data_IF_138457451997
#
_entry.id   IF_138457451997
#
_cell.length_a   1.000
_cell.length_b   1.000
_cell.length_c   1.000
_cell.angle_alpha   90.00
_cell.angle_beta   90.00
_cell.angle_gamma   90.00
#
_symmetry.space_group_name_H-M   'P 1'
#
loop_
_entity.id
_entity.type
_entity.pdbx_description
1 polymer ?
#
# COMPACT_ATOMS: atom_id res chain seq x y z
N UNK A 1 27.84 8.95 -3.46
CA UNK A 1 26.44 8.73 -4.16
C UNK A 1 25.79 7.60 -3.23
N UNK A 2 25.10 7.87 -2.12
CA UNK A 2 24.32 7.00 -1.51
C UNK A 2 23.01 6.36 -2.20
N UNK A 3 23.46 5.17 -2.87
CA UNK A 3 22.31 4.23 -3.70
C UNK A 3 20.80 4.17 -3.07
N UNK A 4 20.34 5.06 -3.78
CA UNK A 4 18.81 4.85 -3.61
C UNK A 4 17.97 3.60 -3.05
N UNK A 5 18.58 2.45 -2.37
CA UNK A 5 18.01 1.55 -1.56
C UNK A 5 17.25 1.80 -0.22
N UNK A 6 16.09 1.32 -0.44
CA UNK A 6 15.02 1.42 1.15
C UNK A 6 14.21 2.83 1.35
N UNK A 7 14.07 3.39 1.07
CA UNK A 7 12.88 4.35 0.80
C UNK A 7 11.05 3.95 0.80
N UNK A 8 10.98 2.58 0.48
CA UNK A 8 10.29 2.08 0.26
C UNK A 8 9.11 1.53 1.69
N UNK A 9 7.91 1.75 1.53
CA UNK A 9 7.28 1.12 2.43
C UNK A 9 6.09 0.39 2.18
N UNK A 10 6.07 -0.72 2.80
CA UNK A 10 5.09 -1.77 1.96
C UNK A 10 4.14 -1.61 3.32
N UNK A 11 3.00 -1.16 2.86
CA UNK A 11 1.60 -1.85 4.35
C UNK A 11 0.99 -3.11 3.24
N UNK A 12 0.74 -4.16 4.01
CA UNK A 12 -0.02 -5.04 3.99
C UNK A 12 -0.81 -5.36 5.05
N UNK A 13 -2.36 -5.35 4.47
CA UNK A 13 -3.82 -5.49 5.40
C UNK A 13 -4.09 -7.07 5.61
N UNK A 14 -4.28 -7.37 6.44
CA UNK A 14 -4.81 -8.68 6.51
C UNK A 14 -6.42 -8.83 7.29
N UNK A 15 -7.02 -9.64 7.98
CA UNK A 15 -8.04 -10.25 8.71
C UNK A 15 -7.44 -10.86 9.70
N UNK A 16 -7.39 -10.45 11.51
CA UNK A 16 -7.68 -11.32 12.30
C UNK A 16 -9.03 -11.85 12.51
N UNK A 17 -9.37 -13.18 12.59
CA UNK A 17 -10.72 -13.63 13.75
C UNK A 17 -10.10 -14.23 14.86
N UNK A 18 -10.51 -13.44 15.81
CA UNK A 18 -10.59 -14.25 17.27
C UNK A 18 -11.37 -13.49 18.68
N UNK A 19 -11.70 -14.59 19.14
CA UNK A 19 -12.64 -14.08 20.44
C UNK A 19 -12.31 -12.89 21.70
N UNK A 20 -10.61 -12.87 21.51
CA UNK A 20 -9.95 -11.68 22.15
C UNK A 20 -10.37 -10.13 21.77
N UNK A 21 -10.48 -9.43 22.77
CA UNK A 21 -10.34 -7.94 22.77
C UNK A 21 -8.90 -7.57 22.83
N UNK A 22 -9.18 -6.39 22.21
CA UNK A 22 -8.05 -5.36 22.05
C UNK A 22 -6.53 -5.05 23.16
N UNK A 23 -7.51 -4.88 24.39
CA UNK A 23 -6.21 -4.96 25.64
C UNK A 23 -6.02 -6.70 26.19
N UNK A 24 -6.65 -7.76 25.80
CA UNK A 24 -6.21 -8.65 25.76
C UNK A 24 -5.33 -9.37 24.96
N UNK A 25 -5.24 -8.92 23.49
CA UNK A 25 -4.68 -9.09 22.47
C UNK A 25 -3.47 -7.84 22.91
N UNK A 26 -2.94 -6.90 23.45
CA UNK A 26 -2.28 -5.95 23.76
C UNK A 26 -1.58 -7.11 25.15
N UNK A 27 -1.97 -7.61 26.16
CA UNK A 27 -1.29 -7.95 27.12
C UNK A 27 -0.87 -9.49 26.79
N UNK A 28 -0.90 -10.48 26.11
CA UNK A 28 -0.29 -11.30 25.05
C UNK A 28 0.82 -10.80 24.01
N UNK A 29 0.98 -9.63 23.36
CA UNK A 29 2.21 -8.97 23.00
C UNK A 29 3.21 -8.87 23.93
N UNK A 30 2.68 -7.50 25.09
CA UNK A 30 3.72 -7.48 26.36
C UNK A 30 4.38 -8.39 26.89
N UNK A 31 3.28 -9.75 26.76
CA UNK A 31 4.16 -11.08 27.77
C UNK A 31 5.02 -11.81 27.09
N UNK A 32 4.78 -11.03 25.60
CA UNK A 32 5.95 -11.73 24.63
C UNK A 32 7.24 -11.06 24.15
N UNK A 33 7.20 -10.03 25.48
CA UNK A 33 8.81 -8.98 24.84
C UNK A 33 9.82 -9.72 24.69
N UNK A 34 10.60 -9.18 23.68
CA UNK A 34 11.89 -9.46 23.08
C UNK A 34 13.09 -9.43 24.58
N UNK A 35 13.84 -9.90 24.36
CA UNK A 35 14.89 -10.69 25.14
C UNK A 35 16.45 -10.40 24.77
N UNK A 36 17.11 -9.03 24.68
CA UNK A 36 18.46 -8.70 23.87
C UNK A 36 19.34 -9.50 25.03
N UNK A 37 19.45 -10.25 25.91
CA UNK A 37 21.02 -10.62 26.44
C UNK A 37 20.74 -12.22 25.42
N UNK A 38 19.54 -13.12 25.97
CA UNK A 38 19.41 -13.98 24.81
C UNK A 38 18.92 -14.01 23.29
N UNK A 39 19.17 -12.74 22.77
CA UNK A 39 18.40 -12.64 21.58
C UNK A 39 17.62 -12.88 20.99
N UNK A 40 16.57 -13.34 21.90
CA UNK A 40 14.91 -13.76 21.74
C UNK A 40 14.09 -12.89 20.82
N UNK A 41 13.60 -13.18 20.12
CA UNK A 41 12.47 -12.34 19.30
C UNK A 41 11.08 -12.07 20.52
N UNK A 42 10.64 -10.86 20.07
CA UNK A 42 9.01 -10.49 20.56
C UNK A 42 8.47 -9.39 20.40
N UNK A 43 7.73 -9.12 20.96
CA UNK A 43 6.86 -7.73 20.78
C UNK A 43 7.16 -6.29 21.64
N UNK A 44 7.39 -5.61 21.15
CA UNK A 44 7.71 -3.98 21.61
C UNK A 44 7.25 -3.39 21.55
N UNK A 45 6.87 -1.85 21.66
CA UNK A 45 6.40 -0.33 21.57
C UNK A 45 6.73 -0.12 19.98
N UNK A 46 5.98 0.92 19.19
CA UNK A 46 6.98 1.36 18.34
C UNK A 46 7.51 2.10 18.54
N UNK A 47 9.10 2.50 18.41
CA UNK A 47 10.04 3.49 18.63
C UNK A 47 11.10 4.01 17.13
N UNK A 48 11.75 4.87 17.30
CA UNK A 48 12.38 5.40 16.54
C UNK A 48 13.64 4.59 15.91
N UNK A 49 14.27 3.51 17.12
CA UNK A 49 15.47 3.47 17.18
C UNK A 49 16.06 2.25 16.70
N UNK A 50 14.95 1.62 15.69
CA UNK A 50 16.01 0.25 14.41
C UNK A 50 17.20 0.99 13.54
N UNK A 51 17.79 1.92 13.49
CA UNK A 51 18.43 2.31 12.83
C UNK A 51 20.09 2.33 13.76
N UNK A 52 20.15 2.53 14.94
CA UNK A 52 21.69 2.00 15.68
C UNK A 52 22.29 0.55 15.63
N UNK A 53 23.40 0.48 15.31
CA UNK A 53 24.11 -0.81 15.81
C UNK A 53 23.73 -1.01 18.06
N UNK A 54 23.27 -2.00 17.84
CA UNK A 54 23.26 -2.25 19.31
C UNK A 54 24.28 -2.18 19.86
N UNK A 55 25.38 -1.73 20.70
CA UNK A 55 26.32 -1.18 21.48
C UNK A 55 26.23 -1.92 22.63
N UNK A 56 24.89 -1.47 23.50
CA UNK A 56 24.57 -2.14 24.82
C UNK A 56 23.35 -2.91 24.34
N UNK A 57 23.38 -3.57 25.80
CA UNK A 57 22.48 -4.80 25.62
C UNK A 57 21.33 -3.89 26.67
N UNK A 58 21.79 -2.28 26.72
CA UNK A 58 20.10 -1.40 27.33
C UNK A 58 18.52 -1.53 26.30
N UNK A 59 17.55 -2.24 26.90
CA UNK A 59 16.62 -2.26 26.39
C UNK A 59 15.67 -1.42 26.20
N UNK A 60 15.94 -0.67 25.67
CA UNK A 60 14.95 0.82 25.20
C UNK A 60 13.31 0.54 25.86
N UNK A 61 12.52 0.77 26.84
CA UNK A 61 11.68 0.56 27.63
C UNK A 61 10.46 0.27 26.75
N UNK A 62 10.23 0.71 25.73
CA UNK A 62 8.55 0.78 25.03
C UNK A 62 8.06 -0.44 24.67
N UNK A 63 7.35 -0.90 25.45
CA UNK A 63 6.31 -1.65 25.68
C UNK A 63 5.51 -1.49 24.51
N UNK A 64 4.35 -2.55 23.70
CA UNK A 64 3.08 -2.23 23.44
C UNK A 64 2.19 -1.45 23.70
N UNK A 65 1.05 -0.83 22.56
CA UNK A 65 0.72 0.53 23.27
C UNK A 65 -1.04 0.17 22.80
N UNK A 66 -1.85 0.52 23.58
CA UNK A 66 -3.26 0.93 22.37
C UNK A 66 -3.24 2.09 22.58
N UNK A 67 -3.65 2.99 21.71
CA UNK A 67 -3.61 3.87 20.53
C UNK A 67 -5.22 4.35 20.48
N UNK A 68 -5.55 5.27 21.38
CA UNK A 68 -6.97 5.70 20.90
C UNK A 68 -7.39 6.11 19.83
N UNK A 69 -8.97 5.79 19.54
CA UNK A 69 -9.42 5.91 18.40
C UNK A 69 -8.85 7.54 18.25
N UNK A 70 -8.74 8.31 16.91
CA UNK A 70 -9.06 9.58 16.25
C UNK A 70 -10.09 9.66 15.49
N UNK A 71 -10.91 10.22 16.14
CA UNK A 71 -12.22 10.96 15.33
C UNK A 71 -12.15 11.89 14.10
N UNK A 72 -11.19 12.71 13.97
CA UNK A 72 -10.91 13.54 13.13
C UNK A 72 -10.70 12.92 11.62
N UNK A 73 -9.43 11.87 11.88
CA UNK A 73 -9.32 11.15 10.35
C UNK A 73 -9.69 9.47 10.49
N UNK A 74 -11.02 8.92 11.70
CA UNK A 74 -12.08 7.83 11.68
C UNK A 74 -10.85 6.88 11.87
N UNK A 75 -9.84 7.14 12.28
CA UNK A 75 -9.49 5.65 12.89
C UNK A 75 -9.33 5.45 14.46
N UNK A 76 -9.89 4.23 14.14
CA UNK A 76 -10.56 3.03 15.17
C UNK A 76 -9.24 3.24 16.44
N UNK A 77 -9.97 2.67 17.83
CA UNK A 77 -8.73 2.19 18.41
C UNK A 77 -8.01 0.95 18.08
N UNK A 78 -6.60 0.56 18.74
CA UNK A 78 -5.75 0.14 17.89
C UNK A 78 -4.66 -0.29 19.08
N UNK A 79 -4.45 -1.65 19.19
CA UNK A 79 -2.62 -1.73 19.51
C UNK A 79 -1.91 -1.51 18.32
N UNK A 80 -1.18 -1.01 18.95
CA UNK A 80 0.30 -0.72 18.16
C UNK A 80 1.90 -1.57 18.88
N UNK A 81 2.44 -2.44 17.92
CA UNK A 81 3.41 -3.36 18.16
C UNK A 81 4.35 -3.33 17.60
N UNK A 82 5.74 -3.81 17.43
CA UNK A 82 6.64 -4.09 16.52
C UNK A 82 7.18 -5.47 17.07
N UNK A 83 7.33 -6.40 15.83
CA UNK A 83 8.29 -8.01 16.60
C UNK A 83 9.47 -7.53 16.04
N UNK A 84 10.53 -7.68 17.00
CA UNK A 84 11.68 -7.31 16.71
C UNK A 84 12.60 -8.38 17.22
N UNK A 85 13.52 -8.62 16.27
CA UNK A 85 14.69 -9.65 16.24
C UNK A 85 16.00 -9.04 16.09
N UNK A 86 16.95 -9.94 16.46
CA UNK A 86 18.54 -9.41 15.65
C UNK A 86 18.72 -10.32 14.96
N UNK A 87 20.17 -9.32 14.25
CA UNK A 87 20.70 -10.01 13.19
C UNK A 87 22.09 -9.63 13.04
N UNK A 88 22.45 -10.43 12.48
CA UNK A 88 24.49 -10.14 12.51
C UNK A 88 24.30 -9.45 11.04
N UNK A 89 24.95 -8.61 11.10
CA UNK A 89 25.38 -7.91 9.32
C UNK A 89 27.20 -7.88 10.12
N UNK A 90 27.67 -7.56 8.95
CA UNK A 90 29.08 -7.45 8.43
C UNK A 90 28.78 -6.15 9.06
N UNK A 91 29.86 -5.20 9.41
CA UNK A 91 30.25 -4.04 9.37
C UNK A 91 31.62 -3.55 8.97
N UNK A 92 31.47 -2.64 7.43
CA UNK A 92 32.69 -2.26 7.01
C UNK A 92 33.06 -1.35 7.27
N UNK A 93 34.54 -1.55 8.34
CA UNK A 93 35.19 -0.80 8.45
C UNK A 93 36.28 -0.51 7.43
N UNK A 94 36.70 0.65 6.81
CA UNK A 94 37.70 0.92 5.71
C UNK A 94 39.01 0.42 6.31
N UNK A 95 39.36 0.00 7.41
CA UNK A 95 40.34 -0.10 7.82
C UNK A 95 41.33 -1.40 8.11
N UNK A 96 40.29 -2.64 8.91
CA UNK A 96 40.69 -3.65 9.06
C UNK A 96 39.59 -4.71 9.43
N UNK A 97 39.28 -5.33 8.39
CA UNK A 97 38.31 -6.41 8.51
C UNK A 97 36.73 -6.67 8.65
N UNK A 98 36.06 -7.06 8.06
CA UNK A 98 34.73 -7.53 8.07
C UNK A 98 34.48 -7.44 9.87
N UNK A 99 33.89 -6.71 10.85
CA UNK A 99 33.35 -6.62 11.85
C UNK A 99 32.24 -7.31 12.13
N UNK A 100 31.74 -8.55 12.30
CA UNK A 100 30.09 -8.65 12.49
C UNK A 100 29.43 -7.72 14.07
N UNK A 101 27.90 -7.23 13.34
CA UNK A 101 27.84 -6.31 14.45
C UNK A 101 26.42 -6.91 14.57
N UNK A 102 25.82 -6.68 16.11
CA UNK A 102 24.31 -7.17 16.20
C UNK A 102 23.06 -5.82 15.74
N UNK A 103 22.46 -5.97 14.73
CA UNK A 103 21.21 -4.82 14.40
C UNK A 103 19.76 -5.28 14.75
N UNK A 104 19.41 -4.71 15.37
CA UNK A 104 17.36 -4.72 15.20
C UNK A 104 17.18 -4.38 14.28
N UNK A 105 15.88 -5.43 13.68
CA UNK A 105 15.16 -5.11 13.09
C UNK A 105 13.74 -5.74 13.10
N UNK A 106 12.99 -5.53 12.29
CA UNK A 106 11.45 -5.29 12.67
C UNK A 106 10.28 -5.55 11.99
N UNK A 107 8.70 -6.11 12.39
CA UNK A 107 7.86 -5.11 11.51
C UNK A 107 7.09 -5.04 12.47
N UNK A 108 5.85 -3.66 11.72
CA UNK A 108 5.29 -3.00 12.58
C UNK A 108 3.93 -3.48 11.98
N UNK A 109 3.19 -3.82 13.03
CA UNK A 109 1.46 -4.09 13.04
C UNK A 109 0.78 -2.92 14.18
N UNK A 110 -0.05 -2.95 13.17
CA UNK A 110 -1.56 -1.85 13.63
C UNK A 110 -2.97 -3.51 13.78
N UNK A 111 -2.91 -3.33 14.82
CA UNK A 111 -4.80 -4.62 15.19
C UNK A 111 -5.72 -3.23 15.70
N UNK A 112 -7.03 -3.42 14.65
CA UNK A 112 -7.84 -2.31 14.84
C UNK A 112 -9.25 -3.41 14.97
N UNK A 113 -10.09 -2.59 15.63
CA UNK A 113 -11.42 -3.71 15.26
C UNK A 113 -12.49 -3.33 14.07
N UNK A 114 -12.92 -4.14 13.50
CA UNK A 114 -13.84 -3.88 12.39
C UNK A 114 -14.61 -4.91 12.53
N UNK A 115 -15.98 -4.47 11.67
CA UNK A 115 -17.12 -5.61 11.71
C UNK A 115 -16.66 -6.89 11.42
N UNK A 116 -15.64 -7.45 10.84
CA UNK A 116 -15.58 -8.70 10.19
C UNK A 116 -14.21 -9.25 11.34
N UNK A 117 -14.10 -8.72 12.37
CA UNK A 117 -13.30 -9.15 13.33
C UNK A 117 -12.10 -8.12 13.49
N UNK A 118 -10.99 -8.36 13.46
CA UNK A 118 -9.79 -7.20 13.37
C UNK A 118 -9.36 -7.29 11.82
N UNK A 119 -8.75 -5.60 11.77
CA UNK A 119 -8.03 -5.40 10.79
C UNK A 119 -6.46 -5.38 11.06
N UNK A 120 -5.52 -6.34 10.69
CA UNK A 120 -4.03 -5.89 11.03
C UNK A 120 -3.77 -5.66 9.75
N UNK A 121 -2.97 -4.03 9.86
CA UNK A 121 -1.75 -3.20 9.10
C UNK A 121 -0.39 -3.99 9.68
N UNK A 122 0.39 -4.69 8.59
CA UNK A 122 1.23 -4.65 8.54
C UNK A 122 2.38 -3.78 8.13
N UNK A 123 3.23 -3.15 8.87
CA UNK A 123 4.49 -2.19 8.10
C UNK A 123 6.13 -2.52 8.49
N UNK A 124 6.35 -2.81 6.96
CA UNK A 124 7.93 -3.16 6.54
C UNK A 124 8.38 -2.56 5.29
N UNK A 125 9.77 -2.70 5.55
CA UNK A 125 10.61 -2.20 4.06
C UNK A 125 10.94 -3.64 3.16
N UNK A 126 10.78 -4.78 4.53
CA UNK A 126 10.53 -6.37 3.22
C UNK A 126 9.11 -6.91 3.37
N UNK A 127 8.52 -7.31 2.71
CA UNK A 127 7.08 -7.57 2.73
C UNK A 127 7.16 -9.42 3.07
N UNK A 128 8.68 -9.62 2.82
CA UNK A 128 8.51 -10.66 3.14
C UNK A 128 8.72 -11.71 4.36
N UNK A 129 9.07 -10.87 5.14
CA UNK A 129 9.15 -10.60 6.92
C UNK A 129 7.56 -10.99 7.25
N UNK A 130 6.62 -10.60 6.85
CA UNK A 130 5.47 -10.58 6.93
C UNK A 130 4.83 -12.56 7.10
N UNK A 131 4.99 -12.86 5.54
CA UNK A 131 4.81 -14.17 5.58
C UNK A 131 5.44 -15.37 4.98
N UNK A 132 7.07 -15.36 4.62
CA UNK A 132 8.02 -16.12 4.34
C UNK A 132 8.87 -16.33 5.46
N UNK A 133 8.96 -17.85 6.11
CA UNK A 133 10.12 -18.19 6.61
C UNK A 133 11.36 -18.48 5.98
N UNK A 134 11.46 -18.44 4.65
CA UNK A 134 13.02 -19.39 3.83
C UNK A 134 13.75 -18.33 4.91
N UNK A 135 14.02 -17.26 5.45
CA UNK A 135 14.89 -17.01 6.08
C UNK A 135 15.22 -17.57 7.44
N UNK A 136 16.02 -18.72 7.34
CA UNK A 136 16.11 -20.27 8.07
C UNK A 136 16.21 -19.64 9.94
N UNK A 137 15.85 -18.62 9.99
CA UNK A 137 16.41 -18.50 11.06
C UNK A 137 15.16 -17.79 12.26
N UNK A 138 14.21 -17.31 11.40
CA UNK A 138 13.00 -16.67 12.51
C UNK A 138 12.01 -16.64 11.32
N UNK A 139 10.88 -17.58 11.86
CA UNK A 139 9.94 -17.39 11.28
C UNK A 139 8.74 -16.42 11.13
N UNK A 140 7.71 -16.43 10.66
CA UNK A 140 7.32 -15.36 9.91
C UNK A 140 6.39 -14.21 11.17
N UNK A 141 6.34 -12.89 10.69
CA UNK A 141 5.71 -12.00 11.66
C UNK A 141 4.02 -12.60 12.45
N UNK A 142 3.52 -12.69 11.05
CA UNK A 142 2.32 -13.67 11.01
C UNK A 142 2.63 -14.94 12.04
N UNK A 143 3.46 -16.03 12.17
CA UNK A 143 3.32 -16.78 12.76
C UNK A 143 3.57 -16.74 14.26
N UNK A 144 4.82 -15.92 14.50
CA UNK A 144 4.89 -15.08 15.69
C UNK A 144 3.64 -14.03 16.46
N UNK A 145 2.52 -13.75 15.89
CA UNK A 145 1.34 -13.15 16.03
C UNK A 145 0.40 -14.12 17.02
N UNK A 146 0.33 -15.49 15.67
CA UNK A 146 -0.70 -16.47 15.51
C UNK A 146 -0.32 -17.58 16.79
N UNK A 147 0.89 -17.59 17.11
CA UNK A 147 1.47 -18.07 18.42
C UNK A 147 1.09 -17.50 19.62
N UNK A 148 1.11 -16.22 19.68
CA UNK A 148 0.89 -15.58 20.91
C UNK A 148 -0.47 -15.96 21.11
N UNK A 149 -1.43 -15.49 20.00
CA UNK A 149 -2.76 -15.26 20.12
C UNK A 149 -3.27 -16.43 20.44
N UNK A 150 -3.02 -17.84 19.70
CA UNK A 150 -3.24 -19.04 20.15
C UNK A 150 -3.04 -19.78 21.24
N UNK A 151 -2.43 -19.19 22.53
CA UNK A 151 -2.34 -19.29 23.96
C UNK A 151 -3.71 -19.03 24.26
N UNK A 152 -4.25 -18.38 24.20
CA UNK A 152 -5.54 -18.01 24.67
C UNK A 152 -6.78 -18.05 23.91
N UNK A 153 -6.51 -18.25 22.49
CA UNK A 153 -7.82 -18.08 21.85
C UNK A 153 -7.19 -19.72 20.54
N UNK A 154 -7.61 -20.55 20.65
CA UNK A 154 -6.90 -21.89 19.68
C UNK A 154 -7.91 -21.45 18.42
N UNK A 155 -8.88 -20.82 18.46
CA UNK A 155 -9.31 -20.73 16.80
C UNK A 155 -8.74 -19.32 16.58
N UNK A 156 -8.12 -18.29 16.99
CA UNK A 156 -7.54 -17.57 16.14
C UNK A 156 -6.65 -17.70 14.63
N UNK A 157 -7.03 -16.98 14.00
CA UNK A 157 -6.66 -17.17 12.30
C UNK A 157 -6.31 -15.72 11.96
N UNK A 158 -5.78 -15.58 10.91
CA UNK A 158 -5.34 -14.79 10.17
C UNK A 158 -5.14 -15.09 8.56
N UNK A 159 -6.56 -14.45 7.68
CA UNK A 159 -6.30 -14.71 6.42
C UNK A 159 -6.40 -13.46 5.23
N UNK A 160 -5.59 -13.97 4.32
CA UNK A 160 -5.12 -12.98 3.37
C UNK A 160 -6.32 -11.91 2.98
N UNK A 161 -7.65 -12.40 3.29
CA UNK A 161 -8.64 -10.95 2.86
C UNK A 161 -8.63 -9.98 3.71
N UNK A 162 -9.08 -8.60 3.11
CA UNK A 162 -9.16 -7.43 4.16
C UNK A 162 -10.23 -6.81 3.72
N UNK A 163 -10.88 -6.22 5.04
CA UNK A 163 -11.70 -4.87 4.58
C UNK A 163 -11.54 -3.92 3.64
N UNK A 164 -10.33 -3.55 3.31
CA UNK A 164 -9.76 -2.44 2.41
C UNK A 164 -9.44 -2.58 1.40
N UNK A 165 -9.90 -4.28 1.12
CA UNK A 165 -10.29 -4.67 -0.19
C UNK A 165 -11.53 -3.85 -1.10
N UNK A 166 -11.13 -3.51 -2.44
CA UNK A 166 -12.14 -3.44 -3.50
C UNK A 166 -11.65 -3.83 -4.74
N UNK A 167 -12.85 -3.61 -5.48
CA UNK A 167 -13.04 -4.00 -6.62
C UNK A 167 -12.08 -3.58 -7.67
N UNK A 168 -11.32 -4.22 -8.65
CA UNK A 168 -10.60 -3.90 -9.72
C UNK A 168 -11.02 -2.56 -11.05
N UNK A 169 -12.24 -2.88 -10.90
CA UNK A 169 -12.94 -1.60 -11.66
C UNK A 169 -12.90 -0.34 -10.93
N UNK A 170 -12.43 -0.28 -9.77
CA UNK A 170 -11.98 1.46 -8.94
C UNK A 170 -11.19 1.55 -9.54
N UNK A 171 -9.96 0.80 -10.13
CA UNK A 171 -8.31 1.67 -10.94
C UNK A 171 -9.26 2.33 -11.94
N UNK A 172 -10.53 1.91 -13.03
CA UNK A 172 -11.12 2.43 -13.82
C UNK A 172 -11.56 3.95 -13.38
N UNK A 173 -12.19 3.98 -12.62
CA UNK A 173 -13.44 4.91 -11.77
C UNK A 173 -12.08 5.82 -10.90
N UNK A 174 -10.89 5.66 -10.47
CA UNK A 174 -10.09 6.32 -9.91
C UNK A 174 -9.37 7.16 -11.20
N UNK A 175 -9.49 6.39 -12.21
CA UNK A 175 -8.85 7.21 -13.35
C UNK A 175 -9.92 8.08 -13.79
N UNK A 176 -11.14 8.04 -13.78
CA UNK A 176 -12.15 9.10 -14.18
C UNK A 176 -12.03 9.93 -13.30
N UNK A 177 -11.87 9.79 -11.95
CA UNK A 177 -12.22 10.18 -10.92
C UNK A 177 -10.86 11.42 -11.29
N UNK A 178 -9.86 11.29 -11.57
CA UNK A 178 -8.44 11.94 -11.90
C UNK A 178 -8.78 13.13 -12.85
N UNK A 179 -9.77 12.44 -13.75
CA UNK A 179 -9.56 13.40 -15.56
C UNK A 179 -10.40 14.79 -14.82
N UNK A 180 -11.70 14.10 -14.07
CA UNK A 180 -12.57 15.22 -13.05
C UNK A 180 -12.25 16.37 -12.16
N UNK A 181 -11.21 15.73 -11.51
CA UNK A 181 -10.83 16.19 -10.18
C UNK A 181 -11.84 15.99 -9.03
N UNK A 182 -11.97 14.42 -9.17
CA UNK A 182 -13.31 14.43 -8.32
C UNK A 182 -13.32 14.50 -6.63
N UNK A 183 -14.31 15.11 -6.09
CA UNK A 183 -13.77 14.92 -4.30
C UNK A 183 -14.42 13.81 -4.38
N UNK A 184 -13.83 12.76 -3.34
CA UNK A 184 -14.08 11.51 -3.16
C UNK A 184 -14.47 11.23 -1.42
N UNK A 185 -14.43 12.70 -1.24
CA UNK A 185 -15.18 12.50 0.11
C UNK A 185 -13.96 13.64 1.48
N UNK A 186 -14.71 14.36 2.28
CA UNK A 186 -14.20 14.65 3.50
C UNK A 186 -13.00 15.80 2.77
N UNK A 187 -13.12 16.58 1.78
CA UNK A 187 -11.90 16.95 0.74
C UNK A 187 -10.80 16.69 0.54
N UNK A 188 -11.25 15.38 0.50
CA UNK A 188 -9.82 14.41 -0.17
C UNK A 188 -10.36 14.75 -2.09
N UNK A 189 -9.14 15.02 -3.24
CA UNK A 189 -9.39 15.17 -4.07
C UNK A 189 -8.32 13.84 -4.69
N UNK A 190 -8.80 13.65 -5.98
CA UNK A 190 -8.32 12.04 -6.29
C UNK A 190 -7.50 13.47 -8.26
N UNK A 191 -6.11 13.71 -7.46
CA UNK A 191 -5.85 14.57 -8.38
C UNK A 191 -4.93 13.91 -9.96
N UNK A 192 -4.11 12.84 -9.42
CA UNK A 192 -3.29 11.84 -10.38
C UNK A 192 -3.11 10.34 -9.86
N UNK A 193 -3.79 10.43 -11.78
CA UNK A 193 -2.43 8.88 -11.57
C UNK A 193 -1.35 8.47 -12.15
N UNK A 194 -0.34 8.75 -11.29
CA UNK A 194 1.10 8.76 -11.74
C UNK A 194 1.33 7.69 -12.56
N UNK A 195 0.73 6.26 -12.32
CA UNK A 195 1.12 5.00 -13.01
C UNK A 195 0.42 4.03 -12.69
N UNK A 196 0.08 3.13 -14.02
CA UNK A 196 -0.79 2.10 -13.51
C UNK A 196 -0.44 0.55 -14.42
N UNK A 197 -0.44 -0.40 -13.64
CA UNK A 197 0.03 -1.44 -14.47
C UNK A 197 -1.27 -2.55 -14.75
N UNK A 198 -0.68 -3.27 -15.84
CA UNK A 198 -2.11 -3.81 -16.05
C UNK A 198 -1.52 -5.47 -16.22
N UNK A 199 -2.86 -6.44 -15.77
CA UNK A 199 -2.78 -7.53 -15.19
C UNK A 199 -2.13 -7.68 -14.02
N UNK A 200 -2.73 -8.03 -12.82
CA UNK A 200 -2.30 -8.03 -11.66
C UNK A 200 -2.59 -9.53 -10.98
N UNK A 201 -1.94 -10.47 -11.80
CA UNK A 201 -1.75 -12.05 -11.38
C UNK A 201 -1.23 -12.15 -10.30
N UNK A 202 -2.18 -12.76 -9.43
CA UNK A 202 -2.29 -13.73 -8.19
C UNK A 202 -1.23 -12.98 -7.08
N UNK A 203 -0.97 -11.35 -7.00
CA UNK A 203 -0.29 -10.98 -5.74
C UNK A 203 1.35 -10.99 -5.81
N UNK A 204 1.53 -11.68 -6.82
CA UNK A 204 2.63 -11.70 -7.37
C UNK A 204 3.05 -10.14 -8.60
N UNK A 205 4.08 -9.80 -8.28
CA UNK A 205 4.71 -8.39 -8.66
C UNK A 205 5.08 -8.43 -10.00
N UNK A 206 4.81 -9.51 -11.17
CA UNK A 206 5.16 -9.32 -12.10
C UNK A 206 4.75 -8.13 -12.60
N UNK A 207 6.11 -7.18 -13.29
CA UNK A 207 5.81 -6.12 -14.11
C UNK A 207 5.10 -6.08 -15.61
N UNK A 208 4.33 -6.91 -15.97
CA UNK A 208 4.23 -6.94 -17.71
C UNK A 208 3.08 -6.17 -17.59
N UNK A 209 3.96 -4.85 -18.52
CA UNK A 209 3.64 -3.94 -18.99
C UNK A 209 2.56 -2.72 -18.02
N UNK A 210 3.87 -2.46 -17.39
CA UNK A 210 3.56 -0.60 -16.72
C UNK A 210 2.93 0.45 -17.49
N UNK A 211 2.23 1.08 -17.55
CA UNK A 211 1.45 2.16 -18.44
C UNK A 211 2.65 3.38 -17.62
N UNK A 212 3.97 3.52 -17.73
CA UNK A 212 4.97 4.36 -17.28
C UNK A 212 4.95 5.57 -17.59
N UNK A 213 4.75 6.79 -16.60
CA UNK A 213 5.12 8.24 -16.90
C UNK A 213 3.10 8.36 -16.66
N UNK A 214 2.95 9.60 -16.35
CA UNK A 214 1.57 9.98 -15.90
C UNK A 214 0.13 9.60 -17.13
N UNK A 215 -0.47 8.49 -16.24
CA UNK A 215 -1.82 7.80 -16.84
C UNK A 215 -2.02 9.14 -17.03
N UNK A 216 -2.05 8.95 -18.79
CA UNK A 216 -2.70 10.13 -19.56
C UNK A 216 -4.22 9.44 -20.42
N UNK A 217 -5.52 9.77 -20.16
CA UNK A 217 -6.39 8.94 -21.09
C UNK A 217 -6.48 8.62 -22.48
N UNK A 218 -5.55 9.41 -22.92
CA UNK A 218 -5.37 9.46 -24.46
C UNK A 218 -4.59 8.68 -25.28
N UNK A 219 -3.68 8.62 -24.15
CA UNK A 219 -2.10 7.62 -24.53
C UNK A 219 -2.65 5.84 -25.03
N UNK A 220 -1.93 5.65 -26.63
CA UNK A 220 -2.38 4.65 -26.94
C UNK A 220 -1.97 3.58 -25.93
N UNK A 221 -1.11 3.64 -25.47
CA UNK A 221 -0.64 2.19 -24.35
C UNK A 221 -2.10 1.98 -23.60
N UNK A 222 -2.46 3.01 -22.58
CA UNK A 222 -4.00 3.20 -22.09
C UNK A 222 -5.02 2.72 -22.68
N UNK A 223 -5.18 3.34 -23.51
CA UNK A 223 -6.42 3.27 -25.23
C UNK A 223 -6.34 1.85 -25.34
N UNK A 224 -5.56 1.19 -25.80
CA UNK A 224 -5.28 0.11 -26.15
C UNK A 224 -5.50 -1.36 -25.01
N UNK A 225 -4.98 -0.49 -23.97
CA UNK A 225 -5.38 -1.87 -22.53
C UNK A 225 -6.94 -1.90 -22.35
N UNK A 226 -7.56 -0.42 -22.45
CA UNK A 226 -9.02 -0.77 -22.34
C UNK A 226 -9.68 -1.10 -23.71
N UNK A 227 -9.08 -1.14 -24.36
CA UNK A 227 -9.40 -1.79 -25.52
C UNK A 227 -9.70 -3.19 -26.01
N UNK A 228 -8.59 -3.93 -25.09
CA UNK A 228 -8.52 -4.94 -25.47
C UNK A 228 -9.07 -5.84 -24.51
N UNK A 229 -9.87 -5.10 -23.63
CA UNK A 229 -10.05 -5.50 -21.77
C UNK A 229 -9.39 -5.52 -20.77
N UNK A 230 -8.22 -5.46 -21.04
CA UNK A 230 -7.41 -5.65 -19.69
C UNK A 230 -7.07 -5.32 -18.81
N UNK A 231 -7.54 -6.30 -17.70
CA UNK A 231 -7.53 -5.86 -15.75
C UNK A 231 -6.53 -4.39 -15.70
N UNK A 232 -7.11 -3.25 -15.23
CA UNK A 232 -6.32 -2.29 -14.44
C UNK A 232 -5.34 -2.66 -13.26
N UNK A 233 -4.61 -1.86 -12.68
CA UNK A 233 -4.20 -2.18 -11.55
C UNK A 233 -2.94 -2.88 -11.44
N UNK A 234 -1.81 -2.29 -10.47
CA UNK A 234 -2.28 -1.65 -9.02
C UNK A 234 -1.67 -0.46 -9.78
N UNK A 235 -2.27 0.58 -9.05
CA UNK A 235 -1.74 2.33 -9.34
C UNK A 235 -1.57 3.21 -8.37
N UNK A 236 -0.14 4.06 -9.06
CA UNK A 236 0.00 5.10 -8.04
C UNK A 236 -1.05 6.64 -8.29
N UNK A 237 -1.50 6.49 -7.14
CA UNK A 237 -2.72 7.49 -6.80
C UNK A 237 -1.83 8.72 -6.17
N UNK A 238 -2.09 9.69 -6.76
CA UNK A 238 -2.15 11.08 -5.67
C UNK A 238 -3.40 11.66 -5.22
N UNK A 239 -3.38 11.63 -3.71
CA UNK A 239 -4.79 12.65 -2.83
C UNK A 239 -3.84 13.87 -2.68
N UNK A 240 -5.18 14.69 -2.80
CA UNK A 240 -5.01 16.28 -2.13
C UNK A 240 -5.60 16.21 -1.22
N UNK A 241 -5.53 16.89 0.26
CA UNK A 241 -6.21 16.81 0.95
C UNK A 241 -6.69 18.43 1.91
N UNK A 242 -7.52 19.31 1.74
CA UNK A 242 -7.26 20.10 2.83
C UNK A 242 -6.94 20.37 4.26
N UNK A 243 -5.78 20.60 4.89
CA UNK A 243 -5.94 20.40 6.12
C UNK A 243 -6.16 21.41 7.24
N UNK A 244 -6.54 21.36 8.46
CA UNK A 244 -6.88 22.36 8.98
C UNK A 244 -6.62 23.97 9.05
N UNK A 245 -5.49 24.02 8.97
CA UNK A 245 -4.51 25.05 8.70
C UNK A 245 -4.64 25.78 7.32
N UNK A 246 -6.06 25.27 6.25
CA UNK A 246 -5.88 25.53 5.18
C UNK A 246 -4.97 24.92 3.73
N UNK A 247 -3.91 24.77 4.29
CA UNK A 247 -2.47 24.26 3.45
C UNK A 247 -3.34 22.36 2.81
N UNK A 248 -2.90 22.87 1.65
CA UNK A 248 -3.10 21.32 0.71
C UNK A 248 -2.03 20.62 1.27
N UNK A 249 -2.30 19.56 1.26
CA UNK A 249 -1.73 18.57 1.89
C UNK A 249 -1.66 17.57 0.64
N UNK A 250 -0.50 17.00 -0.21
CA UNK A 250 -0.39 15.94 -1.31
C UNK A 250 -0.03 14.60 -0.48
N UNK A 251 -0.33 12.85 -0.87
CA UNK A 251 0.00 12.26 -0.42
C UNK A 251 -0.21 10.76 -1.63
N UNK A 252 1.12 10.68 -1.98
CA UNK A 252 1.06 9.49 -3.34
C UNK A 252 1.31 8.26 -2.75
N UNK A 253 0.87 7.06 -3.23
CA UNK A 253 1.25 6.24 -2.57
C UNK A 253 0.63 4.81 -3.57
N UNK A 254 1.20 3.41 -4.23
CA UNK A 254 0.52 2.72 -4.80
C UNK A 254 0.20 1.81 -4.09
N UNK A 255 -1.90 2.26 -4.70
CA UNK A 255 -2.56 1.18 -4.04
C UNK A 255 -2.62 -0.06 -4.86
N UNK A 256 -3.42 -1.33 -4.20
CA UNK A 256 -3.37 -2.54 -4.81
C UNK A 256 -4.97 -2.79 -4.09
N UNK A 257 -5.39 -4.09 -5.06
CA UNK A 257 -6.85 -4.41 -4.33
C UNK A 257 -6.73 -5.26 -3.47
N UNK A 258 -6.39 -5.42 -2.98
CA UNK A 258 -6.25 -6.25 -1.75
C UNK A 258 -6.65 -5.49 -1.00
N UNK A 259 -6.06 -3.54 -1.01
CA UNK A 259 -5.90 -2.62 -0.04
C UNK A 259 -4.86 -2.83 0.87
N UNK A 260 -3.82 -3.28 -0.15
CA UNK A 260 -2.23 -3.34 0.13
C UNK A 260 -2.04 -2.18 -0.61
N UNK A 261 -0.88 -1.28 0.11
CA UNK A 261 -0.13 0.12 -0.23
C UNK A 261 1.63 -0.03 -0.61
N UNK A 262 1.86 0.91 -1.08
CA UNK A 262 3.12 0.93 -0.82
C UNK A 262 3.27 2.48 -1.42
N UNK A 263 4.24 3.17 0.03
CA UNK A 263 4.05 4.05 -0.08
C UNK A 263 5.52 4.56 -0.97
N UNK A 264 5.14 5.78 -1.95
CA UNK A 264 6.25 6.16 -3.11
C UNK A 264 7.33 7.49 -2.05
N UNK A 265 8.39 7.40 -2.39
CA UNK A 265 9.35 8.30 -1.71
C UNK A 265 9.75 8.91 -3.07
N UNK A 266 9.80 10.65 -3.00
CA UNK A 266 9.93 11.51 -3.50
C UNK A 266 8.60 12.64 -4.07
N UNK A 267 7.21 12.29 -4.21
CA UNK A 267 6.31 13.15 -4.57
C UNK A 267 5.67 13.05 -3.51
N UNK A 268 5.57 13.03 -2.61
CA UNK A 268 4.28 13.41 -1.17
C UNK A 268 5.27 14.30 0.00
N UNK A 269 4.50 14.85 0.17
CA UNK A 269 4.56 16.04 1.38
C UNK A 269 5.70 14.91 2.91
N UNK A 270 5.97 14.24 2.31
CA UNK A 270 6.24 13.23 3.29
C UNK A 270 7.98 13.19 3.06
N UNK A 271 8.54 13.45 2.22
CA UNK A 271 9.99 13.58 1.62
C UNK A 271 10.90 13.79 2.57
N UNK A 272 10.78 14.64 3.58
CA UNK A 272 11.52 14.98 4.50
C UNK A 272 11.06 14.23 6.10
N UNK A 273 10.17 13.01 6.06
CA UNK A 273 9.40 12.21 7.15
C UNK A 273 9.28 10.53 6.68
N UNK A 274 9.81 10.51 5.68
CA UNK A 274 10.62 8.88 5.13
C UNK A 274 11.34 7.78 6.48
N UNK A 275 12.46 9.03 6.86
CA UNK A 275 13.39 9.15 7.48
C UNK A 275 12.96 8.52 9.33
N UNK A 276 11.72 8.64 9.48
CA UNK A 276 11.50 8.19 10.64
C UNK A 276 10.30 7.21 10.63
N UNK A 277 10.41 6.10 11.87
CA UNK A 277 9.50 5.19 12.21
C UNK A 277 7.99 5.35 12.24
N UNK A 278 7.92 6.62 13.28
CA UNK A 278 6.55 7.00 13.70
C UNK A 278 5.69 7.68 12.50
N UNK A 279 6.55 7.83 11.50
CA UNK A 279 5.81 9.14 10.57
C UNK A 279 5.70 8.10 9.50
N UNK A 280 6.26 6.91 9.19
CA UNK A 280 5.83 6.32 8.26
C UNK A 280 4.56 5.01 8.76
N UNK A 281 4.13 5.04 9.74
CA UNK A 281 2.67 4.40 10.56
C UNK A 281 1.94 5.34 10.54
N UNK A 282 2.08 6.39 10.66
CA UNK A 282 0.86 7.61 10.47
C UNK A 282 0.14 7.98 9.02
N UNK A 283 1.67 7.81 7.98
CA UNK A 283 1.27 7.71 6.60
C UNK A 283 0.58 6.33 6.43
N UNK A 284 0.59 5.42 6.63
CA UNK A 284 -0.02 3.93 6.89
C UNK A 284 -1.32 4.06 7.20
N UNK A 285 -1.60 4.47 8.67
CA UNK A 285 -3.02 4.62 9.04
C UNK A 285 -4.00 5.42 8.41
N UNK A 286 -3.28 6.37 7.70
CA UNK A 286 -4.19 7.77 6.71
C UNK A 286 -4.96 7.03 5.32
N UNK A 287 -3.66 6.16 4.99
CA UNK A 287 -4.03 5.00 3.95
C UNK A 287 -5.41 4.19 4.12
N UNK A 288 -4.87 3.70 5.67
CA UNK A 288 -5.86 2.18 5.58
C UNK A 288 -7.10 2.79 6.25
N UNK A 289 -7.12 3.94 6.57
CA UNK A 289 -8.81 4.34 7.74
C UNK A 289 -9.32 5.70 7.16
N UNK A 290 -8.51 6.02 6.16
CA UNK A 290 -9.44 7.52 5.29
C UNK A 290 -8.96 7.02 3.50
N UNK A 291 -8.16 7.21 3.06
CA UNK A 291 -8.26 7.44 2.04
C UNK A 291 -8.98 6.06 0.92
N UNK A 292 -8.35 5.09 1.80
CA UNK A 292 -8.61 3.43 0.84
C UNK A 292 -9.93 3.40 0.98
N UNK A 293 -10.60 3.21 2.53
CA UNK A 293 -12.34 3.19 2.42
C UNK A 293 -12.66 4.43 1.52
N UNK A 294 -12.47 5.76 1.43
CA UNK A 294 -12.89 6.78 0.96
C UNK A 294 -12.72 5.98 -0.95
N UNK A 295 -11.60 5.90 -0.72
CA UNK A 295 -11.85 5.32 -2.94
C UNK A 295 -12.44 3.80 -3.15
N UNK A 296 -12.70 2.50 -2.04
CA UNK A 296 -14.11 1.85 -1.53
C UNK A 296 -15.25 2.76 -2.15
N UNK A 297 -15.39 3.37 -1.23
CA UNK A 297 -16.90 3.80 -0.44
C UNK A 297 -17.38 4.79 -1.95
N UNK A 298 -16.68 5.52 -2.06
CA UNK A 298 -16.74 6.66 -3.51
C UNK A 298 -16.89 5.28 -4.68
N UNK A 299 -16.27 4.77 -5.16
CA UNK A 299 -16.60 3.90 -6.25
C UNK A 299 -17.97 3.18 -5.98
N UNK A 300 -18.53 2.34 -4.73
CA UNK A 300 -19.67 1.55 -4.70
C UNK A 300 -20.41 2.18 -4.47
N UNK A 301 -20.70 3.45 -4.34
CA UNK A 301 -21.45 4.58 -3.90
C UNK A 301 -21.73 5.54 -4.89
N UNK A 302 -21.11 5.37 -5.79
CA UNK A 302 -21.02 6.03 -7.13
C UNK A 302 -22.04 5.26 -8.03
N UNK A 303 -23.68 5.44 -7.48
CA UNK A 303 -24.71 5.53 -8.69
C UNK A 303 -24.70 5.19 -9.92
N UNK A 304 -24.22 6.09 -10.86
CA UNK A 304 -23.89 6.87 -12.02
C UNK A 304 -23.21 5.86 -12.76
N UNK A 305 -21.91 5.55 -12.19
CA UNK A 305 -20.57 4.87 -12.49
C UNK A 305 -21.20 3.83 -13.31
N UNK A 306 -21.87 2.60 -12.20
CA UNK A 306 -22.49 1.55 -13.05
C UNK A 306 -23.53 1.22 -13.95
N UNK A 307 -23.84 2.14 -14.03
CA UNK A 307 -25.46 3.05 -15.05
C UNK A 307 -24.91 3.79 -16.28
N UNK A 308 -24.06 4.29 -16.23
CA UNK A 308 -23.92 5.12 -17.66
C UNK A 308 -22.61 5.41 -17.89
N UNK A 309 -21.64 6.34 -16.59
CA UNK A 309 -20.12 6.64 -17.11
C UNK A 309 -19.31 5.94 -17.44
N UNK A 310 -19.32 4.45 -16.96
CA UNK A 310 -18.42 3.74 -17.27
C UNK A 310 -17.89 2.88 -18.54
N UNK A 311 -19.15 2.85 -19.23
CA UNK A 311 -19.72 2.76 -20.85
C UNK A 311 -19.09 3.41 -21.77
N UNK A 312 -19.90 4.80 -21.02
CA UNK A 312 -19.94 5.87 -22.15
C UNK A 312 -17.89 6.36 -21.77
N UNK A 313 -17.39 5.60 -20.62
CA UNK A 313 -15.76 6.09 -20.96
C UNK A 313 -14.91 5.43 -21.71
N UNK A 314 -15.34 3.74 -21.83
CA UNK A 314 -14.98 2.99 -22.39
C UNK A 314 -15.56 2.99 -23.78
N UNK A 315 -16.21 3.44 -24.14
CA UNK A 315 -16.96 3.96 -25.63
C UNK A 315 -16.02 5.14 -26.22
N UNK A 316 -15.97 6.09 -25.55
CA UNK A 316 -14.90 7.87 -25.78
C UNK A 316 -13.84 7.27 -25.73
N UNK A 317 -12.45 6.04 -24.96
CA UNK A 317 -11.56 5.81 -25.16
C UNK A 317 -11.36 4.84 -26.50
N UNK A 318 -12.46 3.93 -26.43
CA UNK A 318 -12.39 3.07 -27.70
C UNK A 318 -12.48 4.40 -29.07
N UNK A 319 -13.14 5.17 -29.35
CA UNK A 319 -13.35 6.03 -30.26
C UNK A 319 -12.21 6.62 -30.35
N UNK A 320 -11.55 7.46 -29.11
CA UNK A 320 -10.20 8.10 -29.45
C UNK A 320 -9.19 6.85 -30.12
N UNK A 321 -8.86 6.03 -29.29
CA UNK A 321 -7.94 4.68 -30.27
C UNK A 321 -8.08 4.95 -31.31
N UNK A 322 -9.27 4.39 -32.19
CA UNK A 322 -9.52 4.44 -33.91
C UNK A 322 -8.82 5.63 -34.54
N UNK A 323 -9.56 6.46 -33.95
CA UNK A 323 -8.57 8.33 -33.94
C UNK A 323 -7.11 8.06 -34.27
N UNK A 324 -6.55 7.56 -33.06
CA UNK A 324 -5.12 7.67 -32.94
C UNK A 324 -4.78 6.74 -34.16
N UNK A 325 -5.32 5.54 -34.26
CA UNK A 325 -4.50 4.32 -35.07
C UNK A 325 -4.57 5.12 -36.37
N UNK A 326 -6.14 5.65 -36.98
CA UNK A 326 -5.85 6.25 -38.06
C UNK A 326 -5.16 7.33 -38.46
N UNK A 327 -5.13 8.23 -37.66
CA UNK A 327 -3.26 9.16 -37.83
C UNK A 327 -2.46 8.57 -37.87
N UNK A 328 -2.35 7.82 -37.06
CA UNK A 328 -0.77 7.11 -37.22
C UNK A 328 -0.70 5.92 -38.70
N UNK A 329 -1.58 5.47 -39.14
CA UNK A 329 -1.82 5.17 -40.79
C UNK A 329 -2.03 5.59 -41.93
N UNK A 330 -3.04 6.86 -41.72
CA UNK A 330 -1.90 8.05 -42.91
C UNK A 330 -0.88 8.73 -42.88
N UNK A 331 -0.16 8.65 -41.32
CA UNK A 331 1.26 8.90 -41.36
C UNK A 331 2.20 8.02 -42.12
N UNK A 332 2.30 6.59 -42.29
CA UNK A 332 2.24 5.11 -42.70
C UNK A 332 2.16 5.16 -43.94
N UNK A 333 2.77 5.16 -45.13
CA UNK A 333 2.34 4.49 -45.84
C UNK A 333 2.13 2.67 -46.62
N UNK A 334 2.72 2.48 -45.62
CA UNK A 334 2.60 1.04 -45.42
C UNK A 334 0.87 0.57 -45.06
N UNK A 335 0.27 1.87 -44.35
CA UNK A 335 -0.84 0.95 -43.84
C UNK A 335 -2.12 2.27 -44.52
N UNK A 336 -2.01 3.20 -45.49
CA UNK A 336 -2.47 4.07 -46.22
C UNK A 336 -3.58 3.42 -47.09
N UNK A 337 -3.48 2.24 -47.03
CA UNK A 337 -4.27 1.41 -48.00
C UNK A 337 -5.65 0.58 -47.09
N UNK A 338 -5.12 0.71 -45.51
CA UNK A 338 -6.05 0.23 -44.69
C UNK A 338 -7.16 0.93 -44.29
N UNK A 339 -7.03 2.44 -44.48
CA UNK A 339 -7.50 3.55 -43.76
C UNK A 339 -8.29 3.88 -45.13
N UNK A 340 -7.85 3.93 -46.44
CA UNK A 340 -8.79 4.28 -47.35
C UNK A 340 -10.15 2.82 -47.58
N UNK A 341 -9.70 1.56 -47.32
CA UNK A 341 -10.79 0.90 -47.12
C UNK A 341 -11.77 0.88 -45.86
N UNK A 342 -11.13 1.95 -44.73
CA UNK A 342 -12.27 1.71 -43.55
C UNK A 342 -13.76 2.73 -43.76
N UNK A 343 -13.90 3.57 -44.32
CA UNK A 343 -15.08 4.29 -44.43
C UNK A 343 -15.19 5.80 -43.91
N UNK A 344 -14.79 6.75 -43.62
CA UNK A 344 -15.13 7.89 -42.75
C UNK A 344 -16.24 7.69 -41.58
N UNK A 345 -16.02 7.59 -39.90
CA UNK A 345 -16.47 7.75 -39.06
C UNK A 345 -16.65 9.48 -38.84
N UNK A 346 -16.38 10.26 -39.49
CA UNK A 346 -16.40 11.77 -38.95
C UNK A 346 -17.31 12.43 -40.05
N UNK A 347 -18.77 11.54 -39.94
CA UNK A 347 -20.05 12.28 -40.26
C UNK A 347 -20.75 11.82 -39.32
N UNK A 348 -21.27 13.08 -37.97
CA UNK A 348 -21.99 13.09 -37.71
C UNK A 348 -21.30 14.05 -36.37
#
# INVERSE_FOLDING_TARGET
MPTFANTQVHMTPQTLTTTLQLNEILDLLVASSPDGSTRTRGWRGITDDLERPVISDDEGSAVPELWAADPAYQVPERVAARLVWWEKRAVENLTSGSTEAWFKDGVDVLISKTSAGYLLLWSTNDPRLIKDPTRQTVGSALDALLTALRRRDSGANISSSSVLSFNREAYLWLTNAAETKKDIGHSVTVTKIASMGTNELNGRQHLTNRLNGEVNLVRTSFLSALGSGAELGPADVEFTERGPNGRIEHTTARIIVSGGAKLLAGDSKYEALLTGVFKRLRVAERLAYRYLPLVRDGHINDANWGIAERDLLILEKQVLLVKEFRRRAKQNAQYAAWVAAGGDIDSD
#
